data_IF_207945253056
#
_entry.id   IF_207945253056
#
_cell.length_a   1.000
_cell.length_b   1.000
_cell.length_c   1.000
_cell.angle_alpha   90.00
_cell.angle_beta   90.00
_cell.angle_gamma   90.00
#
_symmetry.space_group_name_H-M   'P 1'
#
loop_
_entity.id
_entity.type
_entity.pdbx_description
1 polymer ?
#
# COMPACT_ATOMS: atom_id res chain seq x y z
N UNK A 1 -6.67 19.11 -28.98
CA UNK A 1 -5.31 19.39 -28.67
C UNK A 1 -4.62 18.16 -27.92
N UNK A 2 -3.37 18.65 -27.81
CA UNK A 2 -1.98 17.34 -27.38
C UNK A 2 -0.74 18.14 -26.82
N UNK A 3 -0.76 17.16 -25.76
CA UNK A 3 0.85 17.27 -25.18
C UNK A 3 2.02 16.12 -25.00
N UNK A 4 3.04 16.04 -26.03
CA UNK A 4 3.81 15.15 -25.73
C UNK A 4 4.09 14.94 -27.37
N UNK A 5 4.98 13.79 -27.59
CA UNK A 5 5.53 13.07 -28.50
C UNK A 5 6.09 11.91 -28.44
N UNK A 6 6.01 10.80 -29.23
CA UNK A 6 5.66 8.94 -28.64
C UNK A 6 7.14 8.72 -28.76
N UNK A 7 8.25 9.72 -29.09
CA UNK A 7 9.46 9.43 -29.10
C UNK A 7 10.90 10.44 -27.75
N UNK A 8 9.95 11.60 -27.75
CA UNK A 8 10.55 12.53 -27.16
C UNK A 8 10.07 12.54 -25.63
N UNK A 9 10.84 12.06 -24.58
CA UNK A 9 10.40 11.73 -23.78
C UNK A 9 10.94 12.62 -22.35
N UNK A 10 11.45 14.30 -23.20
CA UNK A 10 11.67 15.08 -22.22
C UNK A 10 10.19 15.81 -22.05
N UNK A 11 9.50 15.49 -22.82
CA UNK A 11 7.96 16.11 -22.78
C UNK A 11 7.22 15.41 -21.58
N UNK A 12 7.21 14.27 -22.19
CA UNK A 12 6.18 13.46 -21.25
C UNK A 12 6.55 11.58 -21.44
N UNK A 13 6.80 10.64 -20.63
CA UNK A 13 7.76 9.75 -20.47
C UNK A 13 6.90 8.87 -19.87
N UNK A 14 5.32 7.80 -20.50
CA UNK A 14 4.54 7.05 -19.45
C UNK A 14 3.79 7.75 -18.61
N UNK A 15 3.19 8.72 -18.59
CA UNK A 15 2.08 9.64 -18.14
C UNK A 15 1.05 8.77 -17.55
N UNK A 16 0.18 9.47 -16.83
CA UNK A 16 -0.89 9.06 -16.45
C UNK A 16 -1.58 10.21 -15.52
N UNK A 17 -2.99 9.69 -15.32
CA UNK A 17 -3.99 10.79 -15.23
C UNK A 17 -3.88 12.36 -15.57
N UNK A 18 -4.00 12.62 -16.61
CA UNK A 18 -3.94 14.44 -16.85
C UNK A 18 -5.67 14.52 -16.26
N UNK A 19 -5.29 15.54 -15.66
CA UNK A 19 -6.81 16.71 -14.92
C UNK A 19 -6.56 18.24 -15.60
N UNK A 20 -8.19 18.39 -14.78
CA UNK A 20 -8.03 20.03 -15.60
C UNK A 20 -7.71 21.15 -14.00
N UNK A 21 -6.81 21.83 -13.95
CA UNK A 21 -7.40 22.42 -13.04
C UNK A 21 -8.05 23.86 -13.04
N UNK A 22 -8.34 24.52 -11.60
CA UNK A 22 -9.24 25.26 -11.62
C UNK A 22 -9.03 26.81 -13.18
N UNK A 23 -7.74 27.21 -13.40
CA UNK A 23 -6.93 27.77 -14.49
C UNK A 23 -7.29 27.38 -15.18
N UNK A 24 -7.73 26.39 -16.05
CA UNK A 24 -8.33 25.69 -17.22
C UNK A 24 -6.55 25.00 -17.92
N UNK A 25 -5.35 25.06 -17.26
CA UNK A 25 -4.50 24.28 -17.25
C UNK A 25 -4.78 23.12 -16.92
N UNK A 26 -3.82 21.70 -17.44
CA UNK A 26 -3.81 20.68 -17.22
C UNK A 26 -2.45 20.59 -16.35
N UNK A 27 -2.79 19.69 -15.04
CA UNK A 27 -1.75 18.94 -14.54
C UNK A 27 -1.61 17.15 -15.23
N UNK A 28 -0.33 16.99 -14.80
CA UNK A 28 -0.03 15.24 -15.74
C UNK A 28 1.16 15.24 -14.38
N UNK A 29 1.07 13.77 -14.16
CA UNK A 29 1.72 12.67 -13.55
C UNK A 29 2.76 12.33 -14.77
N UNK A 30 3.93 12.62 -14.57
CA UNK A 30 4.98 11.71 -15.76
C UNK A 30 5.83 11.16 -15.03
N UNK A 31 5.23 9.85 -14.80
CA UNK A 31 5.76 8.95 -13.72
C UNK A 31 7.12 8.23 -14.73
N UNK A 32 7.97 7.99 -15.18
CA UNK A 32 9.15 7.89 -15.85
C UNK A 32 10.13 8.62 -15.88
N UNK A 33 9.47 9.73 -15.25
CA UNK A 33 10.40 11.18 -15.30
C UNK A 33 10.33 11.66 -14.20
N UNK A 34 9.54 11.07 -13.25
CA UNK A 34 9.80 11.22 -11.45
C UNK A 34 9.12 12.30 -11.44
N UNK A 35 8.10 13.24 -11.88
CA UNK A 35 7.47 14.28 -11.93
C UNK A 35 6.06 14.81 -11.82
N UNK A 36 5.53 15.42 -11.43
CA UNK A 36 4.02 16.51 -11.68
C UNK A 36 4.23 17.44 -12.69
N UNK A 37 3.92 17.81 -13.69
CA UNK A 37 4.03 18.89 -14.69
C UNK A 37 2.29 19.77 -14.70
N UNK A 38 2.22 21.07 -14.55
CA UNK A 38 1.55 21.68 -15.50
C UNK A 38 1.69 22.55 -16.70
N UNK A 39 1.02 22.07 -17.61
CA UNK A 39 0.98 22.59 -18.56
C UNK A 39 -0.32 23.55 -19.05
N UNK A 40 -0.07 24.49 -20.14
CA UNK A 40 -0.84 25.25 -20.33
C UNK A 40 -1.50 25.12 -21.34
N UNK A 41 -2.69 25.22 -21.30
CA UNK A 41 -3.87 24.80 -22.31
C UNK A 41 -3.50 25.15 -23.82
N UNK A 42 -3.64 26.48 -23.98
CA UNK A 42 -3.48 27.02 -24.88
C UNK A 42 -2.21 27.19 -25.57
N UNK A 43 -1.32 27.44 -24.85
CA UNK A 43 0.48 27.83 -25.50
C UNK A 43 0.73 26.35 -25.25
N UNK A 44 0.72 25.25 -24.50
CA UNK A 44 1.42 24.14 -24.55
C UNK A 44 2.86 24.23 -23.84
N UNK A 45 2.84 25.85 -23.20
CA UNK A 45 4.21 25.50 -22.11
C UNK A 45 4.02 25.07 -20.83
N UNK A 46 4.76 24.16 -20.52
CA UNK A 46 4.84 23.71 -18.89
C UNK A 46 5.02 25.11 -17.93
N UNK A 47 4.15 25.59 -17.05
CA UNK A 47 3.71 26.48 -16.44
C UNK A 47 4.49 26.11 -14.54
N UNK A 48 4.58 24.84 -14.47
CA UNK A 48 5.06 24.53 -12.85
C UNK A 48 5.26 23.17 -13.18
N UNK A 49 6.43 22.94 -12.01
CA UNK A 49 7.19 21.52 -12.64
C UNK A 49 7.45 20.81 -10.44
N UNK A 50 6.99 19.91 -10.55
CA UNK A 50 6.96 19.29 -9.25
C UNK A 50 7.78 17.90 -9.35
N UNK A 51 9.09 17.73 -8.86
CA UNK A 51 9.88 16.95 -9.07
C UNK A 51 11.01 16.55 -7.90
N UNK A 52 10.19 16.75 -6.63
CA UNK A 52 10.56 16.26 -5.20
C UNK A 52 11.56 14.75 -5.58
N UNK A 53 11.38 13.69 -4.11
CA UNK A 53 11.42 12.48 -3.58
C UNK A 53 10.65 11.47 -4.43
N UNK A 54 9.86 11.70 -5.77
CA UNK A 54 8.78 11.03 -6.46
C UNK A 54 9.73 9.82 -7.05
N UNK A 55 8.94 9.00 -6.55
CA UNK A 55 8.81 7.21 -7.38
C UNK A 55 7.75 6.61 -7.83
N UNK A 56 8.10 7.14 -9.92
CA UNK A 56 6.61 6.78 -10.93
C UNK A 56 5.59 6.99 -9.84
N UNK A 57 5.28 8.53 -9.88
CA UNK A 57 3.42 8.98 -9.67
C UNK A 57 2.77 8.80 -10.71
N UNK A 58 1.62 8.80 -10.00
CA UNK A 58 0.38 8.08 -11.23
C UNK A 58 -0.52 9.14 -11.41
N UNK A 59 -0.66 9.97 -10.19
CA UNK A 59 -1.85 10.99 -10.38
C UNK A 59 -1.44 12.12 -9.20
N UNK A 60 -2.45 13.63 -9.71
CA UNK A 60 -2.36 14.38 -9.00
C UNK A 60 -2.93 15.60 -9.28
N UNK A 61 -3.87 15.75 -7.94
CA UNK A 61 -4.70 16.52 -7.90
C UNK A 61 -4.98 17.78 -7.41
N UNK A 62 -5.53 19.16 -7.89
CA UNK A 62 -5.55 20.19 -7.32
C UNK A 62 -6.69 20.44 -5.87
N UNK A 63 -6.45 20.36 -4.96
CA UNK A 63 -7.04 20.66 -3.57
C UNK A 63 -7.64 21.75 -3.39
N UNK A 64 -8.79 22.02 -3.20
CA UNK A 64 -9.47 23.55 -2.51
C UNK A 64 -8.85 24.38 -2.54
N UNK A 65 -7.34 24.23 -1.21
CA UNK A 65 -6.55 25.23 -0.85
C UNK A 65 -5.65 25.73 -1.54
N UNK A 66 -5.37 25.05 -3.15
CA UNK A 66 -4.48 25.00 -3.71
C UNK A 66 -3.24 24.59 -4.02
N UNK A 67 -3.33 23.49 -2.79
CA UNK A 67 -2.20 22.34 -2.66
C UNK A 67 -2.45 21.41 -3.52
N UNK A 68 -1.07 20.51 -3.95
CA UNK A 68 -1.67 19.14 -4.92
C UNK A 68 -1.35 18.18 -4.16
N UNK A 69 -2.56 17.19 -4.18
CA UNK A 69 -2.23 16.18 -3.74
C UNK A 69 -2.01 15.06 -4.83
N UNK A 70 -0.91 14.10 -4.95
CA UNK A 70 0.03 13.39 -5.30
C UNK A 70 0.01 11.87 -4.91
N UNK A 71 -0.40 10.72 -5.63
CA UNK A 71 -0.28 9.80 -5.47
C UNK A 71 1.15 8.88 -5.72
N UNK A 72 2.09 8.94 -5.50
CA UNK A 72 3.41 8.31 -5.54
C UNK A 72 3.66 6.93 -5.20
N UNK A 73 3.58 6.33 -6.55
CA UNK A 73 3.28 5.17 -6.13
C UNK A 73 3.95 4.05 -5.78
N UNK A 74 5.27 4.12 -6.93
CA UNK A 74 6.40 3.12 -6.26
C UNK A 74 7.44 3.81 -4.62
N UNK A 75 7.05 4.91 -4.97
CA UNK A 75 7.09 5.35 -3.09
C UNK A 75 6.55 5.26 -2.06
N UNK A 76 5.13 4.27 -2.61
CA UNK A 76 4.24 3.37 -1.53
C UNK A 76 3.31 4.32 -0.59
N UNK A 77 3.53 5.98 -1.06
CA UNK A 77 2.91 6.74 -0.23
C UNK A 77 1.49 7.43 -0.65
N UNK A 78 0.88 8.66 -0.41
CA UNK A 78 0.20 9.53 -0.90
C UNK A 78 0.63 10.80 -0.07
N UNK A 79 0.98 12.02 -1.01
CA UNK A 79 1.56 13.44 -0.46
C UNK A 79 0.08 14.49 -0.77
N UNK A 80 0.56 15.06 0.38
CA UNK A 80 0.30 16.57 -0.26
C UNK A 80 1.10 17.60 0.15
N UNK A 81 1.39 18.42 -1.45
CA UNK A 81 2.68 19.30 -1.31
C UNK A 81 1.62 20.80 -1.33
N UNK A 82 2.48 21.35 -0.67
CA UNK A 82 2.49 22.96 -1.32
C UNK A 82 2.43 23.32 -2.65
N UNK A 83 1.98 24.09 -3.58
CA UNK A 83 1.96 23.96 -4.99
C UNK A 83 3.40 25.07 -5.52
N UNK A 84 3.92 26.24 -3.58
CA UNK A 84 4.34 27.23 -4.12
C UNK A 84 5.87 27.33 -3.37
N UNK A 85 5.63 26.59 -2.16
CA UNK A 85 7.09 25.96 -1.49
C UNK A 85 7.07 24.91 -1.69
N UNK A 86 6.57 24.00 -2.25
CA UNK A 86 7.06 22.80 -3.18
C UNK A 86 7.42 21.70 -1.52
N UNK A 87 6.81 22.13 -0.79
CA UNK A 87 6.67 21.22 0.64
C UNK A 87 6.07 20.53 0.72
N UNK A 88 6.53 19.16 1.17
CA UNK A 88 5.32 17.89 1.44
C UNK A 88 4.73 18.84 3.07
N UNK A 89 3.39 18.84 2.84
CA UNK A 89 2.63 19.69 4.10
C UNK A 89 1.89 18.19 4.82
N UNK A 90 1.15 17.11 4.29
CA UNK A 90 1.05 16.06 4.43
C UNK A 90 1.16 14.82 3.66
N UNK A 91 1.67 13.81 4.90
CA UNK A 91 1.83 12.39 3.71
C UNK A 91 1.02 11.29 4.59
N UNK A 92 0.67 10.22 3.84
CA UNK A 92 0.38 9.02 4.75
C UNK A 92 1.24 7.65 3.74
N UNK A 93 1.66 6.77 4.34
CA UNK A 93 2.61 5.81 4.35
C UNK A 93 2.11 4.38 4.67
N UNK A 94 0.37 4.13 4.72
CA UNK A 94 0.37 3.19 5.58
C UNK A 94 0.57 1.66 4.64
N UNK A 95 -0.50 0.95 4.41
CA UNK A 95 0.02 -0.39 3.62
C UNK A 95 -0.49 -0.25 2.56
N UNK A 96 0.00 0.63 1.91
CA UNK A 96 0.56 0.71 0.36
C UNK A 96 0.99 -0.27 -0.14
N UNK A 97 0.68 -0.54 -1.51
CA UNK A 97 1.20 -1.07 -2.38
C UNK A 97 0.91 -0.91 -3.69
N UNK A 98 2.02 0.20 -4.32
CA UNK A 98 1.35 0.73 -5.27
C UNK A 98 0.26 1.26 -5.69
N UNK A 99 0.40 2.10 -4.77
CA UNK A 99 -1.58 3.39 -5.01
C UNK A 99 -1.36 4.16 -6.04
N UNK A 100 -2.81 3.79 -6.52
CA UNK A 100 -3.05 4.21 -8.13
C UNK A 100 -3.50 5.70 -8.41
N UNK A 101 -4.38 6.16 -7.08
CA UNK A 101 -5.28 7.42 -7.16
C UNK A 101 -5.78 7.84 -6.01
N UNK A 102 -5.62 9.34 -5.60
CA UNK A 102 -6.47 9.51 -4.59
C UNK A 102 -6.78 10.65 -4.56
N UNK A 103 -8.17 10.62 -4.48
CA UNK A 103 -9.00 12.09 -4.30
C UNK A 103 -9.73 12.56 -2.86
N UNK A 104 -9.51 13.65 -3.14
CA UNK A 104 -10.27 14.33 -1.75
C UNK A 104 -11.77 14.33 -1.69
N UNK A 105 -12.07 13.54 -0.70
CA UNK A 105 -14.02 13.77 -0.31
C UNK A 105 -14.63 15.03 0.12
N UNK A 106 -16.14 15.35 -0.06
CA UNK A 106 -16.46 16.66 0.65
C UNK A 106 -16.33 16.67 1.80
N UNK A 107 -16.52 15.44 2.85
CA UNK A 107 -15.98 15.44 4.67
C UNK A 107 -14.54 15.95 4.97
N UNK A 108 -13.78 15.95 3.65
CA UNK A 108 -12.50 15.87 3.93
C UNK A 108 -11.59 14.72 4.08
N UNK A 109 -11.92 13.91 3.65
CA UNK A 109 -11.44 12.76 4.00
C UNK A 109 -10.49 12.26 2.25
N UNK A 110 -9.46 11.38 2.65
CA UNK A 110 -9.33 10.88 1.12
C UNK A 110 -9.06 10.18 0.88
N UNK A 111 -9.86 9.13 -0.41
CA UNK A 111 -9.86 8.26 -0.86
C UNK A 111 -9.12 7.98 -2.09
N UNK A 112 -8.24 6.41 -1.14
CA UNK A 112 -7.23 5.79 -1.97
C UNK A 112 -7.49 4.60 -2.53
N UNK A 113 -7.55 4.07 -3.83
CA UNK A 113 -7.28 3.13 -4.55
C UNK A 113 -5.73 2.69 -4.48
N UNK A 114 -5.50 1.52 -3.51
CA UNK A 114 -4.29 1.13 -3.48
C UNK A 114 -4.18 -0.29 -4.09
N UNK A 115 -3.61 0.39 -5.24
CA UNK A 115 -3.80 -0.57 -6.92
C UNK A 115 -3.62 -2.27 -6.64
N UNK A 116 -2.05 -2.64 -6.35
CA UNK A 116 -1.33 -3.61 -6.38
C UNK A 116 -2.03 -4.05 -4.96
N UNK A 117 -1.81 -3.37 -3.90
CA UNK A 117 -2.68 -4.36 -2.38
C UNK A 117 -4.00 -4.76 -2.19
N UNK A 118 -4.73 -3.74 -3.19
CA UNK A 118 -6.32 -4.34 -3.29
C UNK A 118 -7.00 -4.31 -2.39
N UNK A 119 -6.94 -2.74 -2.03
CA UNK A 119 -7.83 -2.21 -1.07
C UNK A 119 -8.21 -0.64 -1.73
N UNK A 120 -9.35 -0.35 -1.31
CA UNK A 120 -9.76 0.84 -1.20
C UNK A 120 -9.58 1.46 0.02
N UNK A 121 -8.87 2.52 0.46
CA UNK A 121 -8.98 3.12 1.90
C UNK A 121 -9.98 4.65 1.46
N UNK A 122 -10.44 4.40 2.46
CA UNK A 122 -11.06 6.19 2.78
C UNK A 122 -10.24 6.26 4.52
N UNK A 123 -8.89 7.69 4.26
CA UNK A 123 -8.21 7.97 5.55
C UNK A 123 -8.80 9.40 5.78
N UNK A 124 -8.92 9.71 6.94
CA UNK A 124 -9.02 10.99 7.68
C UNK A 124 -7.78 11.48 7.34
N UNK A 125 -8.22 13.01 7.63
CA UNK A 125 -6.94 14.11 7.66
C UNK A 125 -5.39 13.94 8.59
N UNK A 126 -5.83 13.51 9.64
CA UNK A 126 -5.20 12.67 10.50
C UNK A 126 -4.35 11.66 10.40
N UNK A 127 -4.46 11.19 9.36
CA UNK A 127 -4.30 9.49 8.83
C UNK A 127 -4.80 7.86 9.48
N UNK A 128 -5.69 8.17 9.65
CA UNK A 128 -6.67 6.83 10.31
C UNK A 128 -7.69 6.74 9.14
N UNK A 129 -7.76 5.00 9.22
CA UNK A 129 -8.61 4.73 8.34
C UNK A 129 -9.88 4.55 8.53
N UNK A 130 -10.47 4.84 8.14
CA UNK A 130 -12.47 5.12 8.71
C UNK A 130 -13.02 4.02 8.00
N UNK A 131 -12.50 4.04 6.59
CA UNK A 131 -13.30 2.98 6.29
C UNK A 131 -12.10 2.29 5.50
N UNK A 132 -12.77 1.22 4.51
CA UNK A 132 -12.18 0.00 3.50
C UNK A 132 -12.57 -0.95 3.15
N UNK A 133 -12.69 -1.02 2.03
CA UNK A 133 -13.15 -2.57 0.91
C UNK A 133 -12.06 -2.95 0.25
N UNK A 134 -12.36 -4.34 -0.26
CA UNK A 134 -11.09 -5.30 -0.20
C UNK A 134 -9.98 -5.83 0.61
N UNK A 135 -9.49 -7.01 0.72
CA UNK A 135 -8.55 -7.90 1.16
C UNK A 135 -6.54 -7.36 1.00
N UNK A 136 -6.33 -6.45 1.91
CA UNK A 136 -4.90 -5.86 1.79
C UNK A 136 -4.01 -7.77 1.09
N UNK A 137 -3.39 -7.84 -0.06
CA UNK A 137 -2.93 -8.74 -0.22
C UNK A 137 -1.44 -9.11 0.65
N UNK A 138 -0.98 -8.12 1.19
CA UNK A 138 0.18 -8.27 2.00
C UNK A 138 -0.33 -9.33 3.43
N UNK A 139 -1.64 -8.73 3.63
CA UNK A 139 -2.49 -9.19 5.17
C UNK A 139 -2.87 -10.58 4.70
N UNK A 140 -3.46 -10.93 3.62
CA UNK A 140 -3.98 -12.10 2.72
C UNK A 140 -2.96 -13.25 2.85
N UNK A 141 -1.32 -12.36 2.37
CA UNK A 141 -0.59 -13.61 2.47
C UNK A 141 -0.08 -14.34 3.80
N UNK A 142 -0.06 -12.78 4.91
CA UNK A 142 0.37 -13.36 6.17
C UNK A 142 -0.79 -14.36 6.74
N UNK A 143 -1.86 -14.24 6.64
CA UNK A 143 -2.94 -14.78 7.47
C UNK A 143 -2.79 -16.01 6.81
N UNK A 144 -2.98 -16.41 5.05
CA UNK A 144 -2.21 -17.88 4.81
C UNK A 144 -1.67 -18.65 5.07
N UNK A 145 0.15 -17.90 5.39
CA UNK A 145 0.59 -18.11 6.02
C UNK A 145 0.55 -18.98 8.07
N UNK A 146 0.01 -17.83 8.53
CA UNK A 146 -0.58 -18.57 10.07
C UNK A 146 -0.89 -19.53 10.00
N UNK A 147 -2.33 -19.59 8.78
CA UNK A 147 -3.30 -20.53 8.70
C UNK A 147 -2.50 -21.97 8.36
N UNK A 148 -1.38 -21.67 7.27
CA UNK A 148 -0.63 -23.16 6.88
C UNK A 148 0.30 -23.37 8.38
N UNK A 149 0.54 -22.19 9.01
CA UNK A 149 1.52 -22.37 9.93
C UNK A 149 0.79 -23.51 11.05
N UNK A 150 -0.31 -23.02 11.43
CA UNK A 150 -1.17 -23.57 12.54
C UNK A 150 -1.62 -25.58 12.51
N UNK A 151 -2.25 -25.30 11.20
CA UNK A 151 -2.88 -26.51 10.07
C UNK A 151 -1.45 -27.70 10.50
N UNK A 152 -0.13 -27.60 9.96
CA UNK A 152 0.66 -28.08 10.36
C UNK A 152 0.99 -28.29 11.50
N UNK A 153 0.71 -27.62 12.80
CA UNK A 153 1.35 -27.52 13.84
C UNK A 153 0.53 -28.60 14.53
N UNK A 154 -1.01 -28.41 14.41
CA UNK A 154 -2.27 -29.25 14.37
C UNK A 154 -1.53 -30.73 13.81
N UNK A 155 -1.45 -31.00 12.89
CA UNK A 155 -1.83 -32.49 12.52
C UNK A 155 -0.02 -33.09 12.91
N UNK A 156 0.81 -32.06 12.78
CA UNK A 156 1.78 -33.08 14.04
C UNK A 156 2.30 -33.33 15.20
N UNK A 157 1.40 -32.18 15.51
CA UNK A 157 0.51 -32.88 17.14
C UNK A 157 -0.03 -34.12 17.31
N UNK A 158 -0.98 -34.66 16.21
CA UNK A 158 -2.08 -35.37 16.19
C UNK A 158 -1.05 -37.10 16.04
N UNK A 159 -0.40 -36.68 15.30
CA UNK A 159 0.88 -37.62 14.50
C UNK A 159 1.73 -38.26 15.87
N UNK A 160 2.22 -37.18 15.96
CA UNK A 160 3.40 -37.54 17.01
C UNK A 160 2.60 -38.20 18.78
N UNK A 161 1.18 -37.36 18.97
CA UNK A 161 0.39 -37.99 20.13
C UNK A 161 -0.13 -39.27 19.75
N UNK A 162 -0.72 -39.79 18.40
CA UNK A 162 -1.01 -41.11 18.12
C UNK A 162 0.41 -42.32 17.86
N UNK A 163 1.30 -41.48 17.81
CA UNK A 163 2.71 -42.43 18.24
C UNK A 163 3.12 -42.79 19.68
N UNK A 164 2.95 -41.63 20.41
CA UNK A 164 3.28 -41.64 21.56
C UNK A 164 2.10 -43.14 22.56
N UNK A 165 0.92 -42.65 22.15
CA UNK A 165 0.17 -43.68 22.35
C UNK A 165 0.38 -44.77 22.26
N UNK A 166 0.68 -45.38 20.82
CA UNK A 166 0.62 -46.61 19.88
C UNK A 166 2.56 -47.03 21.10
N UNK A 167 2.70 -46.65 20.90
CA UNK A 167 4.70 -46.62 22.19
C UNK A 167 4.36 -47.00 23.45
N UNK A 168 3.48 -45.96 24.16
CA UNK A 168 3.32 -46.31 25.53
C UNK A 168 2.07 -47.53 25.37
N UNK A 169 1.47 -48.15 25.12
CA UNK A 169 1.32 -49.45 25.03
C UNK A 169 2.07 -50.85 25.07
N UNK A 170 2.90 -50.32 24.73
CA UNK A 170 4.15 -51.18 23.95
C UNK A 170 5.24 -51.27 25.27
N UNK A 171 6.01 -49.68 25.56
CA UNK A 171 7.19 -49.94 26.80
C UNK A 171 7.03 -48.60 27.41
N UNK A 172 7.04 -48.76 28.51
CA UNK A 172 6.92 -47.77 29.58
C UNK A 172 8.26 -46.56 29.27
N UNK A 173 8.33 -45.13 29.10
CA UNK A 173 8.65 -44.28 29.37
C UNK A 173 9.47 -43.85 27.63
N UNK A 174 9.91 -42.70 27.44
CA UNK A 174 10.54 -41.16 27.87
C UNK A 174 10.27 -40.20 27.09
N UNK A 175 10.92 -38.96 27.69
CA UNK A 175 10.67 -37.85 27.43
C UNK A 175 10.92 -36.77 26.42
N UNK A 176 11.87 -37.14 24.92
CA UNK A 176 11.98 -36.39 23.79
C UNK A 176 10.76 -35.25 23.48
N UNK A 177 9.57 -36.15 23.46
CA UNK A 177 8.55 -35.92 22.74
C UNK A 177 8.10 -34.13 23.38
N UNK A 178 7.93 -34.26 24.79
CA UNK A 178 8.01 -32.63 25.18
C UNK A 178 8.34 -31.24 24.68
N UNK A 179 10.03 -31.98 24.26
CA UNK A 179 10.88 -30.58 24.17
C UNK A 179 9.84 -30.32 22.49
N UNK A 180 9.19 -30.68 21.58
CA UNK A 180 8.64 -31.00 20.25
C UNK A 180 7.31 -30.08 20.58
N UNK A 181 7.15 -30.60 21.66
CA UNK A 181 5.74 -29.96 21.63
C UNK A 181 6.04 -28.59 21.88
N UNK A 182 6.66 -28.44 22.91
CA UNK A 182 7.19 -27.01 23.39
C UNK A 182 7.41 -25.96 22.09
N UNK A 183 8.26 -26.47 21.59
CA UNK A 183 8.55 -25.72 20.25
C UNK A 183 7.77 -25.13 19.32
N UNK A 184 6.89 -26.67 19.01
CA UNK A 184 5.56 -26.19 17.98
C UNK A 184 4.29 -25.22 19.06
N UNK A 185 4.16 -25.65 19.86
CA UNK A 185 3.52 -24.53 21.10
C UNK A 185 3.68 -23.08 20.60
N UNK A 186 5.08 -22.56 21.04
CA UNK A 186 6.05 -21.70 20.56
C UNK A 186 5.78 -21.04 18.95
N UNK A 187 5.39 -21.87 18.21
CA UNK A 187 5.32 -21.78 16.64
C UNK A 187 4.09 -20.93 16.56
N UNK A 188 2.75 -21.87 16.98
CA UNK A 188 1.59 -21.26 17.16
C UNK A 188 1.38 -19.90 17.53
N UNK A 189 1.57 -19.74 18.92
CA UNK A 189 1.57 -18.91 19.56
C UNK A 189 2.18 -17.62 19.18
N UNK A 190 3.49 -17.65 18.17
CA UNK A 190 4.37 -16.99 17.41
C UNK A 190 3.16 -16.25 16.55
N UNK A 191 2.69 -17.56 15.32
CA UNK A 191 1.67 -17.41 14.10
C UNK A 191 0.33 -16.59 14.90
N UNK A 192 -0.13 -16.75 16.16
CA UNK A 192 -1.41 -16.12 17.04
C UNK A 192 -0.96 -15.05 16.87
N UNK A 193 0.36 -14.78 17.56
CA UNK A 193 0.62 -12.90 17.84
C UNK A 193 0.74 -11.99 16.76
N UNK A 194 1.60 -12.88 15.74
CA UNK A 194 1.79 -12.24 14.07
C UNK A 194 0.01 -12.00 14.16
N UNK A 195 -0.82 -12.59 13.70
CA UNK A 195 -2.21 -12.65 13.53
C UNK A 195 -3.03 -11.49 14.01
N UNK A 196 -2.99 -11.33 15.07
CA UNK A 196 -3.44 -10.10 16.69
C UNK A 196 -2.87 -9.23 15.71
N UNK A 197 -1.09 -8.87 15.92
CA UNK A 197 -0.41 -7.54 15.59
C UNK A 197 -0.81 -6.98 14.36
N UNK A 198 -1.11 -8.05 13.37
CA UNK A 198 -1.40 -7.25 11.95
C UNK A 198 -2.97 -6.91 11.58
N UNK A 199 -3.79 -7.86 12.43
CA UNK A 199 -5.34 -7.20 12.58
C UNK A 199 -5.78 -5.94 13.47
N UNK A 200 -4.78 -5.25 14.08
CA UNK A 200 -5.42 -3.98 14.55
C UNK A 200 -4.27 -2.78 14.11
#
# INVERSE_FOLDING_TARGET
WYYGDYGNHSLLHRQHNPDYLSNGNIIIADSENDRIIEVNYTTKNVEWIYQGDLEWPRDADEMPNGNVLITDSLGSRVIQINKESKEIVWQYKGDLINPYEADLLENGNILIGNGIGGVVYEISPDGVIVWRYGLSYLKSVVYLNCVISILMGVLFLFFTYSKIRKIKSVRGKNPENFVIVGILISFITISIIILLTYTS
#
